data_IF_759082123084
#
_entry.id   IF_759082123084
#
_cell.length_a   1.000
_cell.length_b   1.000
_cell.length_c   1.000
_cell.angle_alpha   90.00
_cell.angle_beta   90.00
_cell.angle_gamma   90.00
#
_symmetry.space_group_name_H-M   'P 1'
#
loop_
_entity.id
_entity.type
_entity.pdbx_description
1 polymer ?
#
# COMPACT_ATOMS: atom_id res chain seq x y z
N UNK A 1 0.94 63.62 -4.52
CA UNK A 1 0.32 62.52 -5.04
C UNK A 1 1.34 61.77 -5.55
N UNK A 2 2.17 60.72 -5.03
CA UNK A 2 2.85 60.20 -5.09
C UNK A 2 2.70 58.75 -6.34
N UNK A 3 3.29 59.57 -7.59
CA UNK A 3 2.44 58.52 -8.78
C UNK A 3 2.75 57.16 -8.49
N UNK A 4 2.23 56.80 -9.62
CA UNK A 4 1.49 55.08 -9.29
C UNK A 4 2.79 54.66 -10.27
N UNK A 5 3.90 55.45 -10.84
CA UNK A 5 5.02 54.82 -11.01
C UNK A 5 5.71 54.87 -10.39
N UNK A 6 6.06 55.68 -9.47
CA UNK A 6 6.77 55.52 -8.17
C UNK A 6 6.81 54.38 -6.98
N UNK A 7 5.35 54.17 -6.98
CA UNK A 7 4.60 53.26 -5.90
C UNK A 7 4.94 52.06 -6.90
N UNK A 8 5.26 51.43 -8.32
CA UNK A 8 5.40 50.28 -8.87
C UNK A 8 7.15 50.09 -8.23
N UNK A 9 7.89 51.11 -9.00
CA UNK A 9 9.42 50.80 -8.27
C UNK A 9 9.40 50.88 -6.68
N UNK A 10 8.82 50.87 -6.16
CA UNK A 10 9.58 50.85 -4.51
C UNK A 10 8.98 49.55 -4.17
N UNK A 11 7.60 48.80 -4.65
CA UNK A 11 6.98 47.58 -4.72
C UNK A 11 7.17 46.70 -5.38
N UNK A 12 7.86 46.96 -5.79
CA UNK A 12 7.71 45.79 -7.72
C UNK A 12 7.85 44.48 -7.21
N UNK A 13 8.33 44.37 -6.25
CA UNK A 13 8.89 42.67 -5.57
C UNK A 13 7.34 42.18 -4.55
N UNK A 14 6.55 43.16 -3.50
CA UNK A 14 5.65 42.49 -3.25
C UNK A 14 4.82 42.45 -4.19
N UNK A 15 4.50 43.42 -5.44
CA UNK A 15 3.39 43.33 -6.57
C UNK A 15 3.74 41.72 -7.18
N UNK A 16 5.04 41.76 -7.34
CA UNK A 16 5.35 40.24 -8.13
C UNK A 16 4.94 39.00 -7.20
N UNK A 17 5.25 39.05 -6.18
CA UNK A 17 4.74 38.10 -4.52
C UNK A 17 3.34 38.52 -4.70
N UNK A 18 2.45 39.13 -4.60
CA UNK A 18 0.82 39.25 -5.08
C UNK A 18 0.19 38.25 -6.17
N UNK A 19 1.19 38.72 -7.37
CA UNK A 19 0.50 38.10 -8.90
C UNK A 19 1.00 36.63 -8.52
N UNK A 20 2.37 35.78 -8.23
CA UNK A 20 2.48 34.61 -7.74
C UNK A 20 1.56 33.75 -7.04
N UNK A 21 0.88 35.04 -5.61
CA UNK A 21 0.06 34.70 -4.83
C UNK A 21 -1.24 34.10 -5.63
N UNK A 22 -1.91 34.86 -6.14
CA UNK A 22 -3.13 35.30 -6.88
C UNK A 22 -3.13 33.60 -8.14
N UNK A 23 -2.03 33.73 -8.71
CA UNK A 23 -1.44 32.53 -9.64
C UNK A 23 -2.00 31.16 -8.89
N UNK A 24 -1.26 30.63 -7.46
CA UNK A 24 -1.59 29.91 -6.55
C UNK A 24 -2.63 29.77 -6.35
N UNK A 25 -3.51 30.52 -6.08
CA UNK A 25 -5.21 30.56 -5.34
C UNK A 25 -5.58 29.92 -6.41
N UNK A 26 -5.43 30.68 -8.05
CA UNK A 26 -6.36 30.20 -9.11
C UNK A 26 -6.22 28.72 -9.39
N UNK A 27 -5.35 28.44 -9.36
CA UNK A 27 -4.76 27.09 -9.62
C UNK A 27 -5.13 26.21 -8.62
N UNK A 28 -5.46 26.58 -7.18
CA UNK A 28 -5.89 25.63 -6.19
C UNK A 28 -7.07 25.77 -6.40
N UNK A 29 -8.00 26.44 -6.74
CA UNK A 29 -9.54 26.62 -6.79
C UNK A 29 -9.76 25.86 -7.95
N UNK A 30 -8.67 25.81 -9.29
CA UNK A 30 -9.38 24.95 -10.41
C UNK A 30 -9.22 23.92 -10.57
N UNK A 31 -8.03 22.96 -10.01
CA UNK A 31 -7.54 21.79 -9.60
C UNK A 31 -8.47 21.29 -8.65
N UNK A 32 -8.77 21.69 -7.28
CA UNK A 32 -10.24 21.18 -6.56
C UNK A 32 -11.67 20.80 -7.34
N UNK A 33 -11.43 21.56 -7.98
CA UNK A 33 -12.95 21.92 -8.96
C UNK A 33 -12.76 20.88 -9.58
N UNK A 34 -11.47 20.55 -10.93
CA UNK A 34 -11.36 19.41 -11.61
C UNK A 34 -11.29 18.07 -11.10
N UNK A 35 -10.51 18.01 -9.93
CA UNK A 35 -10.87 16.93 -9.38
C UNK A 35 -12.27 16.36 -8.72
N UNK A 36 -12.92 17.31 -8.22
CA UNK A 36 -14.06 16.82 -7.57
C UNK A 36 -15.02 16.54 -8.86
N UNK A 37 -15.28 17.35 -10.40
CA UNK A 37 -15.92 16.75 -11.49
C UNK A 37 -15.24 15.17 -11.92
N UNK A 38 -14.08 14.86 -11.63
CA UNK A 38 -13.35 13.47 -11.65
C UNK A 38 -14.17 12.72 -10.85
N UNK A 39 -14.21 12.79 -9.61
CA UNK A 39 -14.87 11.76 -9.03
C UNK A 39 -16.50 12.01 -9.12
N UNK A 40 -17.13 12.68 -9.30
CA UNK A 40 -18.23 12.79 -9.80
C UNK A 40 -18.66 12.17 -10.78
N UNK A 41 -17.92 12.53 -11.62
CA UNK A 41 -17.99 11.15 -12.58
C UNK A 41 -18.15 10.48 -13.15
N UNK A 42 -16.93 9.74 -12.26
CA UNK A 42 -16.50 8.26 -11.86
C UNK A 42 -18.02 7.75 -11.20
N UNK A 43 -18.55 8.39 -9.83
CA UNK A 43 -19.57 7.89 -9.36
C UNK A 43 -21.14 7.83 -10.01
N UNK A 44 -21.22 8.75 -10.78
CA UNK A 44 -22.14 8.54 -11.76
C UNK A 44 -22.34 7.48 -12.67
N UNK A 45 -20.92 7.20 -13.12
CA UNK A 45 -20.44 5.92 -14.33
C UNK A 45 -20.76 4.73 -13.79
N UNK A 46 -20.77 4.30 -12.11
CA UNK A 46 -20.84 3.75 -11.07
C UNK A 46 -22.34 2.99 -10.74
N UNK A 47 -22.73 4.72 -10.37
CA UNK A 47 -24.14 4.69 -9.57
C UNK A 47 -25.43 3.77 -10.23
N UNK A 48 -25.52 3.66 -11.46
CA UNK A 48 -26.32 1.87 -12.08
C UNK A 48 -25.85 1.17 -11.43
N UNK A 49 -24.74 0.95 -11.82
CA UNK A 49 -24.35 -0.78 -11.16
C UNK A 49 -24.40 -0.54 -9.68
N UNK A 50 -23.94 0.04 -8.72
CA UNK A 50 -23.99 -0.05 -7.65
C UNK A 50 -25.03 0.21 -6.85
N UNK A 51 -26.55 0.64 -7.56
CA UNK A 51 -27.87 0.67 -6.97
C UNK A 51 -28.46 -0.70 -7.56
N UNK A 52 -28.07 -1.23 -8.18
CA UNK A 52 -28.51 -2.39 -8.75
C UNK A 52 -27.85 -3.27 -7.82
N UNK A 53 -26.71 -3.79 -7.67
CA UNK A 53 -26.50 -4.67 -6.46
C UNK A 53 -26.26 -4.29 -5.08
N UNK A 54 -26.44 -3.33 -4.53
CA UNK A 54 -26.22 -2.60 -3.10
C UNK A 54 -27.34 -1.92 -2.75
N UNK A 55 -28.20 -2.39 -1.95
CA UNK A 55 -29.33 -1.77 -1.33
C UNK A 55 -28.84 -0.10 -1.14
N UNK A 56 -27.50 0.49 -0.41
CA UNK A 56 -27.06 1.78 -0.62
C UNK A 56 -25.75 1.85 -0.79
N UNK A 57 -25.40 2.96 -1.57
CA UNK A 57 -24.33 3.56 -1.94
C UNK A 57 -24.28 4.81 -1.43
N UNK A 58 -23.39 5.33 -1.25
CA UNK A 58 -23.15 6.49 -1.23
C UNK A 58 -21.31 7.17 -1.80
N UNK A 59 -21.62 8.33 -1.98
CA UNK A 59 -20.44 8.96 -2.14
C UNK A 59 -20.35 10.03 -1.25
N UNK A 60 -19.45 9.71 -0.28
CA UNK A 60 -19.38 10.87 0.87
C UNK A 60 -18.24 11.86 0.15
N UNK A 61 -19.14 13.18 0.17
CA UNK A 61 -18.33 14.50 -0.37
C UNK A 61 -17.64 15.18 0.82
N UNK A 62 -17.92 14.64 2.05
CA UNK A 62 -16.88 15.11 3.52
C UNK A 62 -17.25 14.43 4.46
N UNK A 63 -16.32 13.46 4.41
CA UNK A 63 -15.90 12.75 6.22
C UNK A 63 -15.54 14.21 7.28
N UNK A 64 -15.87 14.13 8.43
CA UNK A 64 -15.68 14.80 9.43
C UNK A 64 -14.00 15.30 9.28
N UNK A 65 -13.16 14.54 8.69
CA UNK A 65 -12.00 14.16 8.85
C UNK A 65 -11.07 14.38 7.20
N UNK A 66 -10.69 15.45 6.52
CA UNK A 66 -10.56 15.97 5.51
C UNK A 66 -8.95 15.51 4.91
N UNK A 67 -9.08 13.89 4.73
CA UNK A 67 -7.80 13.27 4.30
C UNK A 67 -7.07 14.28 3.52
N UNK A 68 -7.71 14.53 2.09
CA UNK A 68 -7.18 15.23 1.25
C UNK A 68 -8.09 16.13 -0.08
N UNK A 69 -7.61 16.86 -0.57
CA UNK A 69 -8.54 17.54 -1.79
C UNK A 69 -8.24 16.96 -3.26
N UNK A 70 -7.37 15.79 -2.93
CA UNK A 70 -6.65 15.17 -3.81
C UNK A 70 -8.31 13.40 -4.17
N UNK A 71 -8.22 13.26 -2.91
CA UNK A 71 -9.30 12.05 -2.60
C UNK A 71 -10.27 11.95 -2.26
N UNK A 72 -11.56 10.84 -2.55
CA UNK A 72 -12.67 10.83 -2.78
C UNK A 72 -13.25 9.27 -2.24
N UNK A 73 -14.05 8.94 -1.20
CA UNK A 73 -14.67 8.31 -0.78
C UNK A 73 -15.72 7.31 -0.96
N UNK A 74 -16.39 6.54 -1.77
CA UNK A 74 -17.53 5.66 -2.08
C UNK A 74 -17.92 4.81 -1.30
N UNK A 75 -18.57 4.79 -0.43
CA UNK A 75 -19.15 3.28 -0.04
C UNK A 75 -20.03 2.84 -0.33
N UNK A 76 -20.56 1.24 -0.73
CA UNK A 76 -21.29 0.57 -0.93
C UNK A 76 -21.83 -0.46 -0.34
N UNK A 77 -23.22 -0.64 0.37
CA UNK A 77 -23.71 -1.97 1.35
C UNK A 77 -24.59 -2.90 0.96
N UNK A 78 -24.77 -3.46 1.87
CA UNK A 78 -25.79 -4.31 2.07
C UNK A 78 -26.24 -5.47 0.94
N UNK A 79 -25.05 -6.03 0.50
CA UNK A 79 -24.99 -6.99 -0.59
C UNK A 79 -24.65 -8.44 0.47
N UNK A 80 -25.55 -9.20 0.20
CA UNK A 80 -25.51 -10.59 0.86
C UNK A 80 -23.97 -11.18 0.42
N UNK A 81 -22.79 -11.99 1.24
CA UNK A 81 -21.59 -11.85 0.84
C UNK A 81 -21.07 -11.10 0.49
N UNK A 82 -20.74 -9.53 1.03
CA UNK A 82 -20.18 -8.17 0.71
C UNK A 82 -20.53 -7.36 1.64
N UNK A 83 -19.87 -7.67 3.24
CA UNK A 83 -20.18 -6.54 3.88
C UNK A 83 -20.29 -5.03 3.34
N UNK A 84 -19.20 -4.73 2.61
CA UNK A 84 -18.81 -3.53 1.93
C UNK A 84 -17.93 -3.63 0.99
N UNK A 85 -18.42 -2.23 -0.14
CA UNK A 85 -17.11 -2.08 -0.97
C UNK A 85 -16.33 -1.02 -0.88
N UNK A 86 -15.80 -0.49 -0.77
CA UNK A 86 -15.21 0.82 0.04
C UNK A 86 -14.39 0.95 -1.59
N UNK A 87 -14.52 2.23 -2.10
CA UNK A 87 -13.80 2.90 -3.39
C UNK A 87 -13.15 4.08 -2.96
N UNK A 88 -11.59 4.28 -2.99
CA UNK A 88 -11.07 5.27 -3.31
C UNK A 88 -10.70 6.25 -4.33
N UNK A 89 -10.67 7.04 -4.75
CA UNK A 89 -10.84 7.73 -5.91
C UNK A 89 -9.25 8.74 -5.42
N UNK A 90 -8.58 8.23 -5.81
CA UNK A 90 -7.24 9.15 -5.74
C UNK A 90 -6.86 10.19 -7.01
N UNK A 91 -7.37 11.47 -7.01
CA UNK A 91 -7.14 12.63 -8.42
C UNK A 91 -5.45 12.81 -7.72
N UNK A 92 -4.67 13.15 -9.31
CA UNK A 92 -3.59 14.15 -9.34
C UNK A 92 -3.79 14.99 -8.67
N UNK A 93 -2.65 15.12 -7.61
CA UNK A 93 -2.69 16.26 -7.16
C UNK A 93 -2.63 17.85 -8.22
N UNK A 94 -3.60 18.62 -8.58
CA UNK A 94 -4.14 19.48 -9.66
C UNK A 94 -3.90 20.38 -9.02
N UNK A 95 -3.95 20.68 -7.72
CA UNK A 95 -4.18 21.84 -6.82
C UNK A 95 -2.71 22.40 -6.72
N UNK A 96 -1.22 21.45 -6.57
CA UNK A 96 -0.22 22.09 -6.31
C UNK A 96 0.46 22.30 -8.04
N UNK A 97 0.95 23.72 -7.47
CA UNK A 97 1.64 24.09 -8.35
C UNK A 97 2.90 23.26 -9.27
N UNK A 98 3.90 23.16 -8.09
CA UNK A 98 5.06 22.41 -8.62
C UNK A 98 4.84 21.12 -9.05
N UNK A 99 4.15 20.26 -8.47
CA UNK A 99 3.26 19.05 -9.12
C UNK A 99 2.43 19.04 -9.87
N UNK A 100 1.88 19.88 -9.93
CA UNK A 100 0.68 20.02 -10.92
C UNK A 100 0.89 20.44 -12.68
N UNK A 101 2.06 21.78 -12.58
CA UNK A 101 2.48 22.57 -13.31
C UNK A 101 3.79 21.40 -14.35
N UNK A 102 4.68 22.14 -13.05
CA UNK A 102 6.26 21.69 -13.32
C UNK A 102 6.69 20.04 -13.26
N UNK A 103 6.68 19.36 -12.80
CA UNK A 103 6.64 18.25 -12.61
C UNK A 103 6.05 17.36 -13.28
N UNK A 104 4.53 18.20 -13.78
CA UNK A 104 3.70 16.99 -14.52
C UNK A 104 4.27 16.16 -15.76
N UNK A 105 5.14 16.90 -16.81
CA UNK A 105 5.41 15.98 -17.91
C UNK A 105 6.48 15.11 -17.33
N UNK A 106 7.11 14.96 -16.35
CA UNK A 106 8.37 14.01 -15.95
C UNK A 106 7.14 12.90 -14.98
N UNK A 107 5.78 13.37 -14.46
CA UNK A 107 5.36 12.59 -14.06
C UNK A 107 4.14 12.02 -14.36
N UNK A 108 4.53 10.70 -15.11
CA UNK A 108 3.16 9.97 -15.98
C UNK A 108 1.99 9.71 -14.81
N UNK A 109 1.32 10.55 -13.94
CA UNK A 109 0.70 10.04 -12.63
C UNK A 109 -0.68 10.26 -13.82
N UNK A 110 -1.66 9.67 -13.18
CA UNK A 110 -3.13 8.84 -13.85
C UNK A 110 -3.87 9.05 -12.79
N UNK A 111 -4.99 9.90 -12.83
CA UNK A 111 -6.27 9.43 -11.91
C UNK A 111 -6.46 8.17 -11.27
N UNK A 112 -6.62 7.35 -10.03
CA UNK A 112 -6.52 5.88 -9.84
C UNK A 112 -7.95 5.63 -8.79
N UNK A 113 -8.49 4.85 -8.91
CA UNK A 113 -9.13 4.26 -7.82
C UNK A 113 -8.91 3.06 -7.10
N UNK A 114 -9.10 2.64 -6.02
CA UNK A 114 -9.00 1.55 -5.40
C UNK A 114 -9.94 1.49 -4.92
N UNK A 115 -10.42 -0.12 -4.80
CA UNK A 115 -11.70 -0.81 -4.72
C UNK A 115 -11.38 -1.78 -3.63
N UNK A 116 -11.69 -1.85 -2.00
CA UNK A 116 -11.31 -2.57 -1.44
C UNK A 116 -12.77 -3.71 -0.72
N UNK A 117 -12.77 -4.56 -1.26
CA UNK A 117 -13.80 -5.54 -0.35
C UNK A 117 -13.35 -6.53 0.83
N UNK A 118 -13.61 -6.80 2.20
CA UNK A 118 -13.37 -7.49 2.63
C UNK A 118 -14.01 -8.54 2.50
N UNK A 119 -13.52 -9.50 2.56
CA UNK A 119 -13.98 -11.20 2.66
C UNK A 119 -14.41 -11.51 3.76
N UNK A 120 -15.20 -12.21 4.78
CA UNK A 120 -15.18 -12.60 6.11
C UNK A 120 -14.46 -14.59 5.89
N UNK A 121 -14.77 -15.20 5.09
CA UNK A 121 -14.40 -16.51 4.70
C UNK A 121 -13.46 -16.73 4.00
N UNK A 122 -12.12 -16.72 3.67
CA UNK A 122 -11.24 -16.76 2.75
C UNK A 122 -10.54 -17.88 2.80
N UNK A 123 -10.09 -19.43 2.44
CA UNK A 123 -9.06 -20.16 2.14
C UNK A 123 -7.87 -19.32 2.16
N UNK A 124 -6.69 -19.94 2.61
CA UNK A 124 -5.60 -19.26 2.55
C UNK A 124 -4.70 -18.86 1.30
N UNK A 125 -4.87 -17.93 0.86
CA UNK A 125 -4.52 -17.56 -0.52
C UNK A 125 -4.17 -15.96 -1.26
N UNK A 126 -2.53 -15.84 -1.15
CA UNK A 126 -2.00 -14.71 -1.85
C UNK A 126 -1.97 -14.43 -3.32
N UNK A 127 -2.36 -13.90 -3.86
CA UNK A 127 -2.61 -13.50 -5.60
C UNK A 127 -2.39 -11.78 -5.73
N UNK A 128 -1.28 -11.82 -6.42
CA UNK A 128 -1.01 -10.46 -7.20
C UNK A 128 -1.34 -10.97 -8.46
N UNK A 129 -2.06 -10.14 -9.32
CA UNK A 129 -1.53 -9.81 -10.57
C UNK A 129 -1.51 -8.77 -11.14
N UNK A 130 -0.83 -8.60 -11.95
CA UNK A 130 -0.09 -6.97 -11.85
C UNK A 130 0.28 -6.71 -13.64
N UNK A 131 -0.26 -5.51 -14.43
CA UNK A 131 1.01 -4.93 -15.48
C UNK A 131 2.44 -4.97 -15.40
N UNK A 132 3.34 -5.30 -15.99
CA UNK A 132 4.69 -5.18 -15.92
C UNK A 132 5.45 -4.06 -15.53
N UNK A 133 4.55 -2.64 -15.93
CA UNK A 133 5.24 -1.19 -15.63
C UNK A 133 4.42 -1.29 -13.84
N UNK A 134 3.38 -1.60 -13.53
CA UNK A 134 3.01 -1.02 -11.67
C UNK A 134 3.85 -2.32 -10.78
N UNK A 135 4.16 -3.62 -11.21
CA UNK A 135 4.81 -4.45 -9.84
C UNK A 135 5.53 -3.73 -9.23
N UNK A 136 6.38 -2.70 -9.45
CA UNK A 136 7.60 -2.01 -8.52
C UNK A 136 6.75 -1.67 -7.51
N UNK A 137 5.55 -0.26 -7.70
CA UNK A 137 4.63 0.28 -6.88
C UNK A 137 3.97 -0.67 -6.06
N UNK A 138 3.15 -2.04 -6.91
CA UNK A 138 2.43 -2.92 -6.17
C UNK A 138 3.04 -3.60 -4.73
N UNK A 139 4.27 -4.11 -4.73
CA UNK A 139 5.46 -4.73 -4.33
C UNK A 139 6.00 -3.54 -3.10
N UNK A 140 5.70 -2.31 -3.31
CA UNK A 140 6.11 -1.11 -2.43
C UNK A 140 4.96 -1.13 -1.51
N UNK A 141 3.78 -1.06 -2.27
CA UNK A 141 2.63 -1.54 -1.59
C UNK A 141 2.22 -2.57 -0.55
N UNK A 142 2.38 -3.44 -1.20
CA UNK A 142 2.01 -5.04 -0.61
C UNK A 142 3.52 -6.06 -0.36
N UNK A 143 4.22 -5.93 0.38
CA UNK A 143 5.73 -6.53 0.38
C UNK A 143 5.55 -7.77 1.04
N UNK A 144 4.60 -8.08 1.60
CA UNK A 144 4.20 -9.56 1.73
C UNK A 144 4.29 -10.79 0.90
N UNK A 145 3.74 -10.21 -0.43
CA UNK A 145 3.70 -10.78 -1.39
C UNK A 145 5.46 -10.88 -2.13
N UNK A 146 5.93 -10.63 -1.59
CA UNK A 146 7.49 -10.67 -2.37
C UNK A 146 8.11 -11.97 -1.09
N UNK A 147 7.22 -11.47 0.21
CA UNK A 147 8.11 -12.70 1.08
C UNK A 147 7.23 -14.04 0.88
N UNK A 148 6.30 -13.82 0.70
CA UNK A 148 5.09 -15.41 0.38
C UNK A 148 4.97 -15.91 -0.60
N UNK A 149 5.11 -15.17 -1.57
CA UNK A 149 4.49 -15.56 -3.18
C UNK A 149 6.12 -15.82 -3.93
N UNK A 150 5.64 -16.30 -4.51
CA UNK A 150 6.94 -16.84 -6.05
C UNK A 150 6.31 -16.29 -7.23
N UNK A 151 6.81 -15.98 -8.16
CA UNK A 151 6.20 -15.06 -9.60
C UNK A 151 6.19 -16.29 -10.72
N UNK A 152 4.64 -16.63 -10.95
CA UNK A 152 4.35 -17.87 -11.67
C UNK A 152 4.37 -17.92 -13.48
N UNK A 153 4.77 -18.81 -14.33
CA UNK A 153 4.59 -18.16 -15.16
C UNK A 153 3.12 -19.38 -15.75
N UNK A 154 2.22 -18.06 -16.40
CA UNK A 154 0.99 -18.16 -16.72
C UNK A 154 0.68 -17.85 -18.24
N UNK A 155 0.15 -18.12 -19.36
CA UNK A 155 -0.25 -17.88 -20.61
C UNK A 155 -1.07 -16.80 -20.35
N UNK A 156 -0.89 -15.25 -19.53
CA UNK A 156 -1.39 -14.37 -19.97
C UNK A 156 -0.86 -13.53 -20.60
N UNK A 157 -1.18 -12.95 -21.75
CA UNK A 157 -0.68 -12.03 -22.98
C UNK A 157 0.89 -10.49 -22.43
N UNK A 158 0.64 -10.15 -20.94
CA UNK A 158 1.41 -8.67 -20.74
C UNK A 158 1.22 -9.06 -18.92
N UNK A 159 0.25 -9.93 -18.23
CA UNK A 159 0.74 -9.60 -16.82
C UNK A 159 1.21 -10.59 -16.12
N UNK A 160 1.56 -9.99 -14.76
CA UNK A 160 2.54 -11.33 -14.20
C UNK A 160 1.88 -11.19 -13.06
N UNK A 161 1.92 -12.62 -12.35
CA UNK A 161 1.09 -13.14 -11.34
C UNK A 161 2.49 -13.60 -10.53
N UNK A 162 1.95 -13.30 -8.89
CA UNK A 162 2.33 -13.63 -8.20
C UNK A 162 1.49 -14.59 -7.21
N UNK A 163 1.64 -15.74 -6.61
CA UNK A 163 1.14 -16.57 -5.84
C UNK A 163 1.86 -17.58 -4.89
N UNK A 164 1.67 -17.98 -3.85
CA UNK A 164 2.01 -19.05 -2.61
C UNK A 164 1.82 -20.11 -3.49
N UNK A 165 0.97 -20.47 -4.17
CA UNK A 165 0.73 -21.56 -4.59
C UNK A 165 0.18 -21.89 -6.69
N UNK A 166 0.66 -22.82 -7.17
CA UNK A 166 0.61 -23.13 -8.24
C UNK A 166 -1.25 -23.81 -8.63
N UNK A 167 -1.54 -24.37 -7.56
CA UNK A 167 -3.10 -24.84 -7.30
C UNK A 167 -3.86 -23.61 -7.53
N UNK A 168 -3.67 -22.49 -6.36
CA UNK A 168 -4.39 -21.46 -6.52
C UNK A 168 -4.47 -20.70 -7.66
N UNK A 169 -3.43 -20.23 -8.30
CA UNK A 169 -3.90 -19.59 -9.41
C UNK A 169 -4.62 -20.49 -10.24
N UNK A 170 -4.57 -21.72 -10.88
CA UNK A 170 -5.54 -22.83 -11.55
C UNK A 170 -6.67 -22.60 -11.21
N UNK A 171 -6.89 -22.49 -9.81
CA UNK A 171 -8.40 -22.77 -9.62
C UNK A 171 -9.22 -20.77 -10.22
N UNK A 172 -8.31 -20.15 -9.57
CA UNK A 172 -8.55 -18.58 -9.93
C UNK A 172 -8.22 -18.02 -11.33
N UNK A 173 -7.84 -18.59 -11.75
CA UNK A 173 -7.41 -17.80 -13.51
C UNK A 173 -7.02 -19.01 -14.47
N UNK A 174 -7.40 -20.21 -14.31
CA UNK A 174 -8.05 -21.23 -15.16
C UNK A 174 -9.23 -21.59 -15.23
N UNK A 175 -9.97 -21.67 -14.55
CA UNK A 175 -11.40 -22.44 -14.55
C UNK A 175 -12.69 -21.18 -14.50
N UNK A 176 -11.98 -20.26 -14.92
CA UNK A 176 -13.33 -18.95 -14.99
C UNK A 176 -13.16 -17.53 -15.41
N UNK A 177 -14.37 -16.65 -15.44
CA UNK A 177 -14.69 -15.94 -16.11
C UNK A 177 -13.79 -14.55 -15.84
N UNK A 178 -12.88 -14.54 -15.05
CA UNK A 178 -11.67 -14.10 -14.72
C UNK A 178 -10.41 -13.55 -15.12
N UNK A 179 -10.51 -15.31 -16.13
CA UNK A 179 -9.28 -15.37 -16.75
C UNK A 179 -9.45 -14.74 -17.99
N UNK A 180 -10.72 -14.58 -18.36
CA UNK A 180 -10.77 -13.23 -20.13
C UNK A 180 -10.92 -12.44 -19.57
N UNK A 181 -11.47 -11.99 -18.51
CA UNK A 181 -11.65 -10.76 -17.92
C UNK A 181 -10.12 -9.47 -18.05
N UNK A 182 -9.04 -10.63 -16.97
CA UNK A 182 -8.06 -10.15 -17.36
C UNK A 182 -7.29 -10.12 -18.52
N UNK A 183 -7.73 -11.08 -19.43
CA UNK A 183 -7.10 -10.75 -20.93
C UNK A 183 -7.82 -10.47 -21.51
N UNK A 184 -8.76 -9.77 -21.22
CA UNK A 184 -9.99 -8.73 -21.77
C UNK A 184 -9.03 -6.84 -21.92
N UNK A 185 -8.86 -6.43 -23.26
CA UNK A 185 -8.47 -5.28 -24.00
C UNK A 185 -9.04 -4.02 -22.54
N UNK A 186 -10.26 -4.11 -21.93
CA UNK A 186 -10.19 -3.22 -21.11
C UNK A 186 -9.72 -3.03 -19.80
N UNK A 187 -9.01 -4.72 -19.32
CA UNK A 187 -8.19 -5.17 -17.95
C UNK A 187 -6.85 -4.75 -18.22
N UNK A 188 -6.58 -4.93 -19.53
CA UNK A 188 -5.56 -4.67 -19.87
C UNK A 188 -5.20 -3.14 -20.04
N UNK A 189 -6.09 -2.25 -19.80
CA UNK A 189 -5.59 -0.65 -20.41
C UNK A 189 -6.19 -0.06 -18.76
N UNK A 190 -7.34 -0.64 -18.13
CA UNK A 190 -8.13 0.08 -16.84
C UNK A 190 -7.35 -0.42 -15.55
N UNK A 191 -7.26 -2.00 -15.69
CA UNK A 191 -7.11 -2.60 -14.30
C UNK A 191 -5.09 -2.40 -14.48
N UNK A 192 -4.83 -2.01 -13.38
CA UNK A 192 -3.17 -1.77 -12.56
C UNK A 192 -2.95 -2.87 -12.07
N UNK A 193 -3.55 -3.35 -10.98
CA UNK A 193 -3.40 -4.42 -10.35
C UNK A 193 -4.78 -5.21 -9.34
N UNK A 194 -4.58 -6.18 -9.44
CA UNK A 194 -5.80 -7.14 -8.77
C UNK A 194 -4.84 -7.87 -7.46
N UNK A 195 -4.82 -7.65 -6.05
CA UNK A 195 -4.47 -8.33 -4.79
C UNK A 195 -5.52 -8.85 -4.16
N UNK A 196 -4.94 -10.55 -3.81
CA UNK A 196 -5.95 -11.02 -2.74
C UNK A 196 -5.24 -11.24 -2.20
N UNK A 197 -5.16 -11.57 -0.48
CA UNK A 197 -4.84 -11.96 0.25
C UNK A 197 -5.85 -12.24 2.11
N UNK A 198 -5.59 -13.22 2.31
CA UNK A 198 -6.25 -14.28 3.59
C UNK A 198 -5.62 -13.51 4.45
N UNK A 199 -4.29 -12.65 4.87
CA UNK A 199 -3.72 -12.20 5.74
C UNK A 199 -2.87 -10.61 5.22
N UNK A 200 -3.71 -9.67 5.40
CA UNK A 200 -3.41 -8.11 5.02
C UNK A 200 -2.34 -8.06 6.09
N UNK A 201 -1.21 -7.90 5.96
CA UNK A 201 -0.22 -7.18 6.75
C UNK A 201 -0.31 -5.65 6.25
N UNK A 202 -0.91 -4.53 6.78
CA UNK A 202 -0.44 -3.24 6.61
C UNK A 202 0.77 -2.69 6.72
N UNK A 203 2.03 -2.49 5.94
CA UNK A 203 2.93 -2.28 6.27
C UNK A 203 2.87 -1.05 6.60
N UNK A 204 2.98 -0.39 7.83
CA UNK A 204 3.55 0.90 8.34
C UNK A 204 3.99 1.14 9.60
N UNK A 205 3.01 1.13 10.74
CA UNK A 205 3.08 1.19 12.39
C UNK A 205 3.48 0.35 13.52
N UNK A 206 3.25 -0.83 13.12
CA UNK A 206 2.83 -1.62 14.30
C UNK A 206 3.43 -2.95 14.28
N UNK A 207 4.49 -2.99 14.66
CA UNK A 207 5.04 -4.47 14.83
C UNK A 207 4.18 -5.89 15.23
N UNK A 208 2.52 -5.88 15.65
CA UNK A 208 1.77 -6.39 15.89
C UNK A 208 0.88 -6.95 14.59
N UNK A 209 1.01 -8.06 14.34
CA UNK A 209 0.72 -8.76 12.75
C UNK A 209 -0.45 -9.42 13.34
N UNK A 210 -1.67 -7.98 14.16
CA UNK A 210 -2.86 -8.68 14.48
C UNK A 210 -3.43 -9.11 13.03
N UNK A 211 -3.96 -10.39 12.67
CA UNK A 211 -4.51 -11.06 11.59
C UNK A 211 -5.73 -10.02 11.32
N UNK A 212 -5.43 -9.18 10.16
CA UNK A 212 -6.69 -8.64 9.71
C UNK A 212 -6.76 -9.30 8.39
N UNK A 213 -8.83 -8.84 8.05
CA UNK A 213 -9.46 -9.64 7.54
C UNK A 213 -8.85 -9.97 6.13
N UNK A 214 -9.37 -10.73 5.37
CA UNK A 214 -9.02 -11.28 4.58
C UNK A 214 -9.85 -10.04 3.42
N UNK A 215 -9.18 -9.83 2.11
CA UNK A 215 -9.65 -8.34 1.24
C UNK A 215 -9.42 -9.18 -0.07
N UNK A 216 -10.48 -8.58 -0.89
CA UNK A 216 -9.90 -8.10 -2.29
C UNK A 216 -9.42 -7.00 -2.47
N UNK A 217 -8.67 -6.34 -3.31
CA UNK A 217 -8.26 -5.09 -3.26
C UNK A 217 -8.08 -5.33 -5.22
N UNK A 218 -8.20 -3.88 -6.08
CA UNK A 218 -7.92 -3.60 -6.80
C UNK A 218 -7.56 -2.18 -7.20
N UNK A 219 -6.50 -2.01 -7.74
CA UNK A 219 -6.20 -0.67 -8.23
C UNK A 219 -6.51 -0.32 -9.70
N UNK A 220 -7.46 0.46 -10.34
CA UNK A 220 -7.84 0.66 -11.47
C UNK A 220 -7.31 2.44 -11.92
N UNK A 221 -7.36 2.20 -13.25
CA UNK A 221 -7.45 3.71 -13.81
C UNK A 221 -8.72 4.25 -14.26
N UNK A 222 -8.88 5.68 -13.72
CA UNK A 222 -9.58 6.46 -14.03
C UNK A 222 -9.61 6.43 -15.88
N UNK A 223 -10.68 6.21 -16.37
CA UNK A 223 -10.79 5.91 -17.60
C UNK A 223 -10.16 7.81 -18.78
N UNK A 224 -9.36 7.91 -19.38
CA UNK A 224 -9.19 9.17 -20.30
C UNK A 224 -10.16 9.28 -21.53
N UNK A 225 -10.16 10.66 -21.57
CA UNK A 225 -11.46 11.12 -22.80
C UNK A 225 -10.92 9.62 -24.02
N UNK A 226 -9.56 9.50 -24.21
CA UNK A 226 -9.15 8.02 -25.53
C UNK A 226 -9.65 7.20 -25.10
N UNK A 227 -9.83 6.98 -23.67
CA UNK A 227 -10.34 5.26 -23.25
C UNK A 227 -11.58 5.09 -23.33
N UNK A 228 -12.44 6.69 -23.43
CA UNK A 228 -13.79 6.76 -23.11
C UNK A 228 -13.95 5.98 -24.72
N UNK A 229 -13.68 7.05 -25.53
CA UNK A 229 -13.62 6.66 -27.07
C UNK A 229 -13.29 5.25 -27.49
N UNK A 230 -12.39 4.55 -27.02
CA UNK A 230 -11.84 3.27 -27.31
C UNK A 230 -13.01 2.39 -26.91
N UNK A 231 -13.69 2.63 -25.52
CA UNK A 231 -14.79 2.18 -25.01
C UNK A 231 -15.80 1.88 -25.67
N UNK A 232 -16.54 3.22 -26.35
CA UNK A 232 -18.30 3.36 -26.80
C UNK A 232 -17.58 2.64 -28.41
N UNK A 233 -16.37 2.84 -28.85
CA UNK A 233 -16.36 2.19 -30.30
C UNK A 233 -16.42 0.71 -30.35
N UNK A 234 -15.87 0.20 -28.92
CA UNK A 234 -15.67 -1.83 -29.09
C UNK A 234 -16.94 -1.90 -28.51
N UNK A 235 -17.88 -1.29 -27.58
CA UNK A 235 -18.67 -1.63 -26.69
C UNK A 235 -18.72 -1.96 -25.70
N UNK A 236 -18.09 -1.61 -24.67
CA UNK A 236 -16.84 -2.12 -23.66
C UNK A 236 -17.36 -1.15 -22.30
N UNK A 237 -18.29 -1.50 -21.41
CA UNK A 237 -19.10 -0.80 -20.06
C UNK A 237 -17.90 -1.42 -19.05
N UNK A 238 -17.38 -0.12 -18.53
CA UNK A 238 -17.22 -0.02 -16.75
C UNK A 238 -18.08 -1.40 -15.56
N UNK A 239 -19.71 -1.55 -16.37
CA UNK A 239 -20.31 -2.64 -15.40
C UNK A 239 -19.48 -4.04 -15.56
N UNK A 240 -18.70 -4.32 -16.76
CA UNK A 240 -18.51 -5.46 -17.07
C UNK A 240 -16.81 -5.40 -15.85
N UNK A 241 -16.20 -4.39 -15.52
CA UNK A 241 -15.61 -4.50 -14.79
C UNK A 241 -15.77 -5.09 -13.69
N UNK A 242 -17.05 -3.86 -12.81
CA UNK A 242 -17.38 -4.10 -11.50
C UNK A 242 -18.04 -5.33 -11.41
N UNK A 243 -18.37 -6.26 -12.58
CA UNK A 243 -19.08 -7.63 -12.76
C UNK A 243 -18.33 -8.56 -11.82
N UNK A 244 -17.21 -8.56 -13.01
CA UNK A 244 -16.24 -9.60 -12.78
C UNK A 244 -15.19 -9.62 -11.65
N UNK A 245 -15.28 -7.87 -10.51
CA UNK A 245 -14.52 -7.78 -9.51
C UNK A 245 -15.50 -8.57 -8.36
N UNK A 246 -16.91 -8.32 -8.34
CA UNK A 246 -17.99 -8.75 -7.87
C UNK A 246 -18.34 -10.35 -7.78
N UNK A 247 -18.01 -10.89 -9.12
CA UNK A 247 -18.13 -12.29 -9.03
C UNK A 247 -16.74 -13.32 -8.39
N UNK A 248 -15.65 -12.36 -8.77
CA UNK A 248 -14.29 -12.59 -8.17
C UNK A 248 -14.68 -13.12 -6.87
N UNK A 249 -15.31 -12.09 -5.94
CA UNK A 249 -15.61 -11.87 -4.55
C UNK A 249 -16.79 -13.11 -4.19
N UNK A 250 -17.14 -13.47 -5.00
CA UNK A 250 -18.42 -14.64 -5.05
C UNK A 250 -17.55 -16.07 -5.26
N UNK A 251 -16.72 -16.34 -6.08
CA UNK A 251 -15.44 -17.27 -5.94
C UNK A 251 -14.94 -17.46 -5.22
N UNK A 252 -13.94 -16.56 -4.44
CA UNK A 252 -13.35 -16.40 -3.44
C UNK A 252 -14.04 -17.00 -1.84
N UNK A 253 -14.93 -16.81 -1.96
CA UNK A 253 -15.98 -17.43 -0.68
C UNK A 253 -16.51 -18.59 -0.67
N UNK A 254 -16.34 -19.31 -2.02
CA UNK A 254 -17.35 -20.66 -2.64
C UNK A 254 -15.91 -21.43 -2.64
N UNK A 255 -14.67 -21.02 -3.01
CA UNK A 255 -13.59 -21.64 -3.35
C UNK A 255 -13.15 -22.43 -2.07
N UNK A 256 -13.21 -23.59 -2.57
CA UNK A 256 -11.73 -24.88 -1.25
C UNK A 256 -11.08 -25.33 -1.94
N UNK A 257 -9.75 -24.94 -0.99
CA UNK A 257 -8.45 -25.27 -1.30
C UNK A 257 -8.62 -27.27 -1.28
N UNK A 258 -7.44 -28.11 -2.00
CA UNK A 258 -7.22 -29.50 -1.74
C UNK A 258 -6.65 -29.31 -0.11
N UNK A 259 -6.65 -30.04 0.76
CA UNK A 259 -6.48 -30.04 2.05
C UNK A 259 -4.44 -30.09 1.91
N UNK A 260 -4.28 -30.68 0.92
CA UNK A 260 -2.86 -30.82 0.43
C UNK A 260 -2.06 -29.31 0.12
N UNK A 261 -2.78 -28.84 -0.21
CA UNK A 261 -2.48 -27.39 -0.40
C UNK A 261 -2.76 -26.21 0.27
N UNK A 262 -3.22 -26.25 1.40
CA UNK A 262 -3.11 -25.80 2.62
C UNK A 262 -2.43 -26.14 3.73
N UNK A 263 -1.78 -27.53 3.48
CA UNK A 263 -0.97 -27.40 4.17
C UNK A 263 0.32 -27.85 4.22
N UNK A 264 0.63 -27.51 2.93
CA UNK A 264 1.64 -27.25 2.20
C UNK A 264 2.25 -25.08 2.10
N UNK A 265 0.84 -24.72 2.24
CA UNK A 265 1.22 -22.97 2.54
C UNK A 265 1.46 -22.63 3.86
N UNK A 266 0.82 -23.57 4.66
CA UNK A 266 1.11 -23.10 5.46
C UNK A 266 2.27 -23.82 6.59
N UNK A 267 2.74 -24.78 6.27
CA UNK A 267 4.53 -24.85 5.97
C UNK A 267 5.58 -24.22 5.36
N UNK A 268 5.28 -23.49 4.87
CA UNK A 268 5.79 -22.33 4.60
C UNK A 268 6.04 -21.23 5.05
N UNK A 269 4.90 -20.43 5.52
CA UNK A 269 4.61 -19.96 6.25
C UNK A 269 5.32 -20.01 7.13
N UNK A 270 4.62 -21.49 8.18
CA UNK A 270 5.82 -21.71 9.60
C UNK A 270 7.12 -21.56 9.20
N UNK A 271 7.62 -22.16 7.97
CA UNK A 271 9.41 -21.83 7.45
C UNK A 271 9.74 -20.00 7.32
N UNK A 272 9.03 -19.88 7.13
CA UNK A 272 9.22 -17.85 7.03
C UNK A 272 9.39 -17.06 8.31
N UNK A 273 8.12 -17.73 9.35
CA UNK A 273 8.32 -17.11 10.46
C UNK A 273 9.47 -17.54 11.46
N UNK A 274 9.92 -18.76 11.19
CA UNK A 274 11.00 -18.92 12.06
C UNK A 274 12.30 -18.70 11.48
N UNK A 275 12.45 -18.43 9.72
CA UNK A 275 13.52 -17.48 9.71
C UNK A 275 13.54 -16.21 10.18
N UNK A 276 12.51 -15.31 10.00
CA UNK A 276 12.02 -14.36 10.31
C UNK A 276 12.67 -14.30 12.08
N UNK A 277 12.15 -14.81 13.15
CA UNK A 277 12.64 -14.85 14.25
C UNK A 277 13.71 -14.75 14.64
N UNK A 278 14.73 -16.43 13.78
CA UNK A 278 16.11 -16.01 13.88
C UNK A 278 16.57 -14.76 13.30
N UNK A 279 16.30 -14.07 12.02
CA UNK A 279 17.02 -12.92 12.29
C UNK A 279 17.09 -12.11 12.89
N UNK A 280 15.49 -11.43 13.64
CA UNK A 280 15.68 -11.31 14.99
C UNK A 280 16.16 -11.60 16.23
N UNK A 281 16.33 -12.54 16.11
CA UNK A 281 16.99 -13.12 17.56
C UNK A 281 18.89 -12.75 17.34
N UNK A 282 19.27 -13.04 15.86
CA UNK A 282 20.73 -12.43 15.73
C UNK A 282 20.69 -10.88 15.90
N UNK A 283 19.85 -10.01 15.57
CA UNK A 283 19.52 -8.81 15.82
C UNK A 283 20.16 -8.05 17.22
N UNK A 284 19.30 -8.84 17.69
CA UNK A 284 19.03 -8.52 19.42
C UNK A 284 20.20 -8.99 20.00
N UNK A 285 20.97 -10.34 19.36
CA UNK A 285 22.42 -10.41 20.08
C UNK A 285 23.37 -9.26 19.44
N UNK A 286 23.67 -8.74 18.08
CA UNK A 286 24.53 -8.06 17.93
C UNK A 286 24.57 -6.89 18.56
N UNK A 287 23.20 -6.51 18.94
CA UNK A 287 22.57 -5.11 19.68
C UNK A 287 23.10 -4.95 21.00
N UNK A 288 23.04 -6.45 21.71
CA UNK A 288 23.55 -6.59 23.13
C UNK A 288 24.74 -6.51 23.06
N UNK A 289 25.90 -7.09 21.98
CA UNK A 289 27.22 -7.07 21.84
C UNK A 289 27.99 -6.05 21.84
N UNK A 290 27.08 -4.98 21.00
CA UNK A 290 27.76 -4.08 20.65
C UNK A 290 27.50 -2.97 21.51
N UNK A 291 26.61 -2.80 22.42
CA UNK A 291 26.23 -2.40 23.98
C UNK A 291 27.51 -2.82 25.01
N UNK A 292 27.61 -4.03 24.69
CA UNK A 292 28.84 -4.95 25.74
C UNK A 292 30.36 -4.17 25.29
N UNK A 293 30.84 -3.80 23.87
CA UNK A 293 31.77 -3.33 23.74
C UNK A 293 31.93 -1.87 23.95
N UNK A 294 30.82 -1.33 23.93
CA UNK A 294 31.07 -0.05 23.98
C UNK A 294 31.09 0.41 25.46
N UNK A 295 30.29 -0.44 26.56
CA UNK A 295 30.71 -0.51 28.10
C UNK A 295 32.36 -0.47 28.41
N UNK A 296 32.67 -1.69 27.91
CA UNK A 296 34.43 -1.92 27.94
C UNK A 296 35.09 -0.97 27.54
N UNK A 297 34.59 -0.58 26.41
CA UNK A 297 35.49 0.56 26.04
C UNK A 297 35.24 2.28 26.36
N UNK A 298 33.92 2.29 27.30
CA UNK A 298 33.99 3.35 27.90
C UNK A 298 34.59 3.57 29.33
N UNK A 299 34.31 1.92 29.71
CA UNK A 299 35.79 1.76 31.24
C UNK A 299 36.70 1.98 30.70
N UNK A 300 37.28 1.41 29.63
CA UNK A 300 38.80 1.56 29.64
C UNK A 300 39.24 3.19 29.60
N UNK A 301 38.35 4.18 29.01
CA UNK A 301 38.93 5.35 29.12
C UNK A 301 38.47 5.96 30.49
N UNK A 302 37.56 5.43 31.05
CA UNK A 302 37.39 5.78 32.33
C UNK A 302 38.96 5.63 33.52
N UNK A 303 39.28 4.65 33.46
CA UNK A 303 40.34 3.89 34.23
C UNK A 303 41.73 4.66 33.62
N UNK A 304 42.43 4.51 32.12
CA UNK A 304 43.10 5.27 31.65
C UNK A 304 43.01 6.92 32.33
N UNK A 305 42.21 7.72 32.44
CA UNK A 305 41.88 9.15 32.90
C UNK A 305 41.96 9.20 34.93
N UNK A 306 41.78 7.70 35.34
CA UNK A 306 42.35 7.91 36.84
C UNK A 306 43.78 7.88 36.93
N UNK A 307 44.26 8.68 38.70
CA UNK A 307 45.90 8.43 38.88
C UNK A 307 46.15 7.24 39.39
N UNK A 308 47.71 6.67 39.04
CA UNK A 308 48.24 5.40 39.27
C UNK A 308 48.10 4.59 40.34
N UNK A 309 47.46 5.64 41.74
CA UNK A 309 47.14 5.07 43.03
C UNK A 309 45.56 4.45 42.97
N UNK A 310 44.62 5.12 41.85
CA UNK A 310 43.11 5.08 42.41
C UNK A 310 42.87 3.49 41.15
N UNK A 311 44.11 3.72 39.75
CA UNK A 311 44.13 2.38 39.21
C UNK A 311 44.17 0.97 39.59
N UNK A 312 44.85 1.23 40.92
CA UNK A 312 45.47 -0.51 41.35
C UNK A 312 44.18 -0.60 42.46
N UNK A 313 43.73 0.76 43.08
CA UNK A 313 42.54 -0.06 44.13
C UNK A 313 41.26 -0.23 42.85
N UNK A 314 40.93 0.34 41.88
CA UNK A 314 39.85 0.00 41.07
C UNK A 314 39.97 -1.95 40.32
N UNK A 315 41.47 -2.05 40.03
CA UNK A 315 41.64 -3.54 39.57
C UNK A 315 41.42 -4.67 41.05
N UNK A 316 42.22 -4.12 41.98
CA UNK A 316 41.90 -4.72 42.99
C UNK A 316 40.24 -5.18 43.73
N UNK A 317 39.47 -4.33 43.18
CA UNK A 317 38.15 -4.00 43.47
C UNK A 317 37.23 -4.95 42.37
N UNK A 318 37.35 -5.20 41.19
CA UNK A 318 37.51 -5.84 39.96
C UNK A 318 37.58 -7.08 40.40
N UNK A 319 38.94 -7.89 40.93
CA UNK A 319 39.63 -8.90 40.93
C UNK A 319 38.53 -9.65 42.22
N UNK A 320 38.46 -8.94 43.05
CA UNK A 320 37.53 -9.39 44.47
C UNK A 320 36.65 -9.82 43.67
N UNK A 321 36.00 -9.17 43.07
CA UNK A 321 34.47 -9.05 42.34
C UNK A 321 34.03 -10.55 41.57
N UNK A 322 35.31 -10.41 40.58
CA UNK A 322 35.45 -11.78 39.66
C UNK A 322 35.62 -12.59 40.60
N UNK A 323 36.31 -13.05 41.33
CA UNK A 323 36.63 -13.76 42.57
C UNK A 323 35.39 -14.45 43.48
N UNK A 324 34.34 -13.36 43.46
CA UNK A 324 33.00 -13.73 44.14
C UNK A 324 32.06 -14.54 43.02
N UNK A 325 32.09 -13.90 42.09
CA UNK A 325 31.00 -14.49 40.83
C UNK A 325 31.58 -15.95 40.55
N UNK A 326 32.67 -16.24 40.37
CA UNK A 326 33.29 -17.32 40.23
C UNK A 326 32.81 -18.44 41.46
N UNK A 327 32.76 -17.98 42.76
CA UNK A 327 32.89 -18.94 43.78
C UNK A 327 31.50 -18.88 43.67
N UNK A 328 30.27 -17.87 43.30
CA UNK A 328 28.46 -17.90 43.25
C UNK A 328 28.26 -19.41 42.34
N UNK A 329 28.70 -19.54 41.49
CA UNK A 329 28.59 -20.17 40.18
C UNK A 329 28.87 -21.65 40.42
N UNK A 330 29.73 -22.14 41.34
CA UNK A 330 30.07 -22.86 41.87
C UNK A 330 29.40 -23.92 42.84
N UNK A 331 28.69 -23.12 43.44
CA UNK A 331 27.72 -23.48 44.55
C UNK A 331 26.17 -23.68 43.98
N UNK A 332 25.66 -23.58 42.69
CA UNK A 332 24.23 -23.87 42.09
C UNK A 332 25.14 -24.86 41.14
#
# INVERSE_FOLDING_TARGET
>A
MIGLQELCEIYWMELIAFWVLLIMVIVLLRGIRSNYEVAINWFKSSQEFLESNFSRSALIKKSFWLDSWSQFDIFATGRKNCPFMYMNVICKPRQDLLTGILLQPLLRNYDKVYIEIPIEKMEPIMLLVCSKGELKSALIDYPEIEIHCSQKKINLSKNIVYANSNACVEYILTSGSFSKFISSQLAERLVNYIYISDQTTCPRLTNSYSKITSVLKACIRVPSKDDIDFMSHNNLNLNYLFKNILSLCETLQTLELPEKTIQHINNNRLQIEKTFSKMNNNGVNEKVEAKRREKIRSEAIKVSRMSPKEQKKYQEKKDKQQARSRIKLKKV
#
